data_IF_206465340831
#
_entry.id   IF_206465340831
#
_cell.length_a   1.000
_cell.length_b   1.000
_cell.length_c   1.000
_cell.angle_alpha   90.00
_cell.angle_beta   90.00
_cell.angle_gamma   90.00
#
_symmetry.space_group_name_H-M   'P 1'
#
loop_
_entity.id
_entity.type
_entity.pdbx_description
1 polymer ?
#
# COMPACT_ATOMS: atom_id res chain seq x y z
N UNK A 1 -2.27 12.41 -29.80
CA UNK A 1 -1.91 13.72 -28.85
C UNK A 1 -1.53 12.83 -27.40
N UNK A 2 -0.08 12.72 -26.79
CA UNK A 2 0.42 12.85 -25.54
C UNK A 2 -0.44 14.00 -25.03
N UNK A 3 -0.72 14.11 -23.74
CA UNK A 3 -0.57 15.13 -22.99
C UNK A 3 0.51 15.06 -21.96
N UNK A 4 1.26 16.17 -21.24
CA UNK A 4 2.22 16.05 -20.62
C UNK A 4 1.96 15.58 -19.33
N UNK A 5 2.37 14.58 -18.72
CA UNK A 5 2.67 14.21 -17.40
C UNK A 5 2.28 12.13 -17.21
N UNK A 6 2.30 11.70 -18.03
CA UNK A 6 1.78 10.13 -18.05
C UNK A 6 3.20 9.06 -18.16
N UNK A 7 3.74 8.88 -17.11
CA UNK A 7 5.13 7.68 -17.22
C UNK A 7 4.50 6.76 -16.96
N UNK A 8 3.99 5.69 -17.63
CA UNK A 8 3.25 4.24 -17.10
C UNK A 8 4.59 3.59 -17.02
N UNK A 9 5.01 3.02 -15.26
CA UNK A 9 6.09 2.19 -15.28
C UNK A 9 5.67 0.54 -15.54
N UNK A 10 6.13 0.29 -16.28
CA UNK A 10 5.81 -1.46 -16.62
C UNK A 10 6.48 -2.26 -15.54
N UNK A 11 6.39 -2.65 -14.42
CA UNK A 11 6.71 -3.54 -13.26
C UNK A 11 5.98 -4.85 -13.89
N UNK A 12 7.13 -5.76 -14.35
CA UNK A 12 6.71 -6.91 -14.85
C UNK A 12 5.91 -7.39 -15.91
N UNK A 13 5.67 -6.53 -16.57
CA UNK A 13 4.45 -6.58 -17.92
C UNK A 13 3.01 -6.13 -17.69
N UNK A 14 2.91 -5.46 -16.20
CA UNK A 14 1.59 -5.28 -15.45
C UNK A 14 1.61 -3.29 -15.43
N UNK A 15 0.87 -3.08 -16.28
CA UNK A 15 1.14 -1.44 -16.55
C UNK A 15 0.41 -0.86 -14.79
N UNK A 16 1.02 -0.13 -14.04
CA UNK A 16 0.46 0.66 -13.05
C UNK A 16 0.49 1.77 -13.62
N UNK A 17 -0.45 2.78 -13.15
CA UNK A 17 -0.69 3.81 -13.92
C UNK A 17 0.12 4.98 -12.31
N UNK A 18 1.31 5.17 -12.64
CA UNK A 18 1.75 5.04 -11.03
C UNK A 18 2.33 7.08 -11.28
N UNK A 19 1.32 7.68 -11.22
CA UNK A 19 1.17 9.15 -11.24
C UNK A 19 1.86 9.51 -10.15
N UNK A 20 2.90 10.43 -9.82
CA UNK A 20 3.50 11.05 -9.29
C UNK A 20 4.01 10.77 -8.15
N UNK A 21 5.08 9.34 -8.03
CA UNK A 21 5.39 9.03 -6.85
C UNK A 21 6.81 9.66 -7.05
N UNK A 22 6.85 11.05 -6.70
CA UNK A 22 8.12 12.51 -7.28
C UNK A 22 8.99 12.20 -6.09
N UNK A 23 9.46 11.36 -5.40
CA UNK A 23 10.36 11.10 -5.00
C UNK A 23 11.59 9.68 -6.00
N UNK A 24 12.14 10.84 -6.83
CA UNK A 24 13.20 9.76 -7.52
C UNK A 24 14.01 8.62 -7.01
N UNK A 25 14.12 8.80 -5.31
CA UNK A 25 14.96 7.99 -4.45
C UNK A 25 14.00 6.74 -4.38
N UNK A 26 12.76 6.69 -4.90
CA UNK A 26 12.46 5.33 -4.26
C UNK A 26 12.63 3.77 -4.79
N UNK A 27 13.37 3.30 -3.84
CA UNK A 27 13.48 1.59 -3.84
C UNK A 27 12.55 1.20 -4.40
N UNK A 28 11.87 0.61 -5.89
CA UNK A 28 11.02 0.07 -6.18
C UNK A 28 11.24 -1.31 -5.44
N UNK A 29 12.27 -1.98 -5.32
CA UNK A 29 12.35 -3.27 -4.69
C UNK A 29 11.09 -3.80 -3.99
N UNK A 30 10.37 -5.00 -4.06
CA UNK A 30 9.42 -5.16 -3.23
C UNK A 30 8.45 -4.49 -3.36
N UNK A 31 7.89 -3.55 -4.03
CA UNK A 31 7.04 -2.58 -4.73
C UNK A 31 5.73 -3.36 -5.64
N UNK A 32 4.78 -3.58 -5.02
CA UNK A 32 3.62 -4.24 -5.52
C UNK A 32 2.79 -3.27 -6.27
N UNK A 33 1.43 -3.69 -7.19
CA UNK A 33 0.20 -2.68 -7.12
C UNK A 33 -0.71 -3.68 -7.10
N UNK A 34 -1.46 -3.20 -6.45
CA UNK A 34 -3.18 -3.86 -5.84
C UNK A 34 -3.95 -3.35 -6.41
N UNK A 35 -5.25 -3.51 -6.22
CA UNK A 35 -6.07 -2.98 -7.08
C UNK A 35 -7.33 -4.19 -5.60
N UNK A 36 -7.94 -2.90 -4.81
CA UNK A 36 -9.03 -3.27 -4.11
C UNK A 36 -10.32 -2.52 -4.21
N UNK A 37 -11.50 -3.57 -3.86
CA UNK A 37 -12.96 -2.92 -4.01
C UNK A 37 -13.05 -2.33 -2.60
N UNK A 38 -12.99 -0.76 -2.70
CA UNK A 38 -13.37 0.34 -1.66
C UNK A 38 -15.04 0.02 -1.41
N UNK A 39 -15.32 -0.27 -0.23
CA UNK A 39 -16.61 -0.42 0.27
C UNK A 39 -17.14 1.00 1.18
N UNK A 40 -18.49 0.79 1.62
CA UNK A 40 -18.79 2.33 3.05
C UNK A 40 -18.04 1.59 4.04
N UNK A 41 -17.70 0.49 4.45
CA UNK A 41 -16.84 0.10 5.07
C UNK A 41 -15.11 0.77 5.25
N UNK A 42 -14.73 0.81 3.80
CA UNK A 42 -13.32 1.56 3.07
C UNK A 42 -12.58 0.40 2.90
N UNK A 43 -11.19 -0.08 3.46
CA UNK A 43 -10.70 -0.56 1.93
C UNK A 43 -10.02 -1.99 2.85
N UNK A 44 -10.81 -1.82 4.63
CA UNK A 44 -10.35 -2.96 5.40
C UNK A 44 -9.13 -3.50 5.74
N UNK A 45 -8.06 -2.25 6.07
CA UNK A 45 -7.10 -2.15 6.97
C UNK A 45 -6.95 -0.82 7.59
N UNK A 46 -5.81 -0.68 8.49
CA UNK A 46 -5.71 0.18 9.53
C UNK A 46 -4.48 0.73 9.46
N UNK A 47 -3.60 1.67 9.56
CA UNK A 47 -2.29 2.44 9.48
C UNK A 47 -1.81 2.53 10.27
N UNK A 48 -0.40 2.94 10.60
CA UNK A 48 0.28 3.51 11.78
C UNK A 48 1.33 4.39 11.13
N UNK A 49 2.30 4.96 11.47
CA UNK A 49 3.40 5.99 11.09
C UNK A 49 2.44 7.47 11.14
N UNK A 50 3.46 7.41 9.67
CA UNK A 50 3.52 9.01 9.19
C UNK A 50 4.16 9.83 9.43
N UNK A 51 4.74 11.02 8.92
CA UNK A 51 5.64 12.43 9.42
C UNK A 51 4.80 12.50 10.36
N UNK A 52 6.04 13.23 11.66
CA UNK A 52 5.67 13.55 13.04
C UNK A 52 4.97 12.59 13.73
N UNK A 53 5.21 11.66 14.03
CA UNK A 53 4.35 10.52 14.74
C UNK A 53 5.33 10.89 16.05
N UNK A 54 4.00 9.75 17.39
CA UNK A 54 4.86 10.27 18.31
C UNK A 54 6.23 9.46 18.43
N UNK A 55 6.81 8.52 17.40
CA UNK A 55 7.93 7.95 17.64
C UNK A 55 9.10 8.36 16.75
N UNK A 56 9.16 9.81 16.10
CA UNK A 56 9.12 10.18 15.17
C UNK A 56 8.97 10.37 13.94
N UNK A 57 9.66 10.62 12.66
CA UNK A 57 9.34 10.25 11.36
C UNK A 57 9.31 8.77 11.20
N UNK A 58 8.52 8.13 10.28
CA UNK A 58 7.93 6.52 10.48
C UNK A 58 7.42 6.56 8.87
N UNK A 59 7.40 5.55 8.19
CA UNK A 59 6.77 5.10 6.82
C UNK A 59 5.08 5.03 7.42
N UNK A 60 4.33 5.14 6.28
CA UNK A 60 2.73 4.77 6.90
C UNK A 60 2.50 3.46 6.26
N UNK A 61 2.36 2.44 7.68
CA UNK A 61 2.17 0.77 7.48
C UNK A 61 1.03 0.34 7.47
N UNK A 62 1.15 -0.73 7.45
CA UNK A 62 -0.50 -1.27 7.73
C UNK A 62 -0.04 -2.41 8.89
N UNK A 63 -1.49 -1.88 9.62
CA UNK A 63 -1.46 -2.20 11.40
C UNK A 63 -2.15 -3.29 11.56
N UNK A 64 -3.37 -3.33 10.76
CA UNK A 64 -4.07 -4.40 11.03
C UNK A 64 -4.71 -4.84 9.57
N UNK A 65 -5.14 -6.24 9.38
CA UNK A 65 -5.77 -6.28 8.15
C UNK A 65 -7.24 -6.94 8.97
N UNK A 66 -8.54 -5.97 8.50
CA UNK A 66 -10.13 -6.61 8.92
C UNK A 66 -10.53 -8.10 8.49
N UNK A 67 -10.86 -8.76 9.45
CA UNK A 67 -11.50 -10.04 8.78
C UNK A 67 -12.98 -9.32 7.69
N UNK A 68 -12.82 -10.23 6.86
CA UNK A 68 -14.08 -9.88 5.68
C UNK A 68 -13.79 -8.78 4.84
N UNK A 69 -12.95 -7.60 5.20
CA UNK A 69 -12.97 -6.84 4.52
C UNK A 69 -12.08 -6.59 3.15
N UNK A 70 -11.88 -5.79 2.40
CA UNK A 70 -11.17 -5.38 0.97
C UNK A 70 -9.47 -6.07 0.70
N UNK A 71 -8.68 -5.81 1.99
CA UNK A 71 -7.72 -6.28 1.95
C UNK A 71 -7.72 -7.45 2.24
N UNK A 72 -8.53 -8.05 3.13
CA UNK A 72 -8.24 -9.25 2.99
C UNK A 72 -8.84 -10.14 2.31
N UNK A 73 -9.75 -10.16 1.67
CA UNK A 73 -10.51 -10.52 0.10
C UNK A 73 -9.27 -10.44 -0.72
N UNK A 74 -8.47 -9.48 -0.83
CA UNK A 74 -7.58 -9.55 -1.95
C UNK A 74 -6.35 -10.56 -1.88
N UNK A 75 -6.03 -10.73 -0.40
CA UNK A 75 -5.25 -11.39 0.12
C UNK A 75 -3.87 -11.35 -0.24
N UNK A 76 -3.49 -10.00 -0.91
CA UNK A 76 -2.05 -9.80 -1.35
C UNK A 76 -1.58 -8.52 -0.47
N UNK A 77 -1.60 -7.85 0.60
CA UNK A 77 -1.77 -7.20 1.70
C UNK A 77 -1.45 -7.36 2.89
N UNK A 78 -0.30 -7.47 3.59
CA UNK A 78 -0.28 -7.95 4.76
C UNK A 78 0.43 -6.85 6.00
N UNK A 79 0.13 -6.66 7.31
CA UNK A 79 0.72 -6.14 8.46
C UNK A 79 1.73 -5.98 8.42
N UNK A 80 2.42 -4.54 8.51
CA UNK A 80 3.61 -4.35 7.96
C UNK A 80 4.31 -3.50 7.04
N UNK A 81 3.57 -4.38 5.98
CA UNK A 81 3.42 -3.02 4.14
C UNK A 81 3.21 -1.50 4.50
N UNK A 82 4.22 -0.97 3.67
CA UNK A 82 4.04 0.39 3.80
C UNK A 82 3.11 0.88 2.52
N UNK A 83 2.13 1.35 2.50
CA UNK A 83 1.59 2.13 2.12
C UNK A 83 1.79 3.22 1.40
N UNK A 84 2.35 3.25 -0.21
CA UNK A 84 3.03 4.33 -1.18
C UNK A 84 2.14 5.80 -1.58
N UNK A 85 1.43 5.28 -1.90
CA UNK A 85 0.19 5.56 -2.77
C UNK A 85 -1.05 5.18 -3.10
N UNK A 86 -2.30 5.54 -2.85
CA UNK A 86 -3.78 5.60 -3.68
C UNK A 86 -4.41 6.74 -4.38
N UNK A 87 -5.23 5.86 -5.49
CA UNK A 87 -5.21 6.13 -6.40
C UNK A 87 -4.45 7.04 -7.32
N UNK A 88 -3.05 6.89 -7.10
CA UNK A 88 -2.05 7.87 -8.11
C UNK A 88 -1.65 9.00 -6.94
N UNK A 89 -2.27 9.06 -5.95
CA UNK A 89 -1.97 10.57 -4.80
C UNK A 89 -1.22 9.54 -3.94
N UNK A 90 0.18 10.05 -3.90
CA UNK A 90 1.29 9.63 -3.06
C UNK A 90 1.19 10.07 -1.88
N UNK A 91 1.36 9.13 -0.83
CA UNK A 91 1.38 8.91 0.92
C UNK A 91 2.44 9.48 2.09
N UNK A 92 3.42 9.53 0.74
CA UNK A 92 5.26 9.42 1.11
C UNK A 92 5.39 11.23 1.65
N UNK A 93 5.70 10.82 3.02
CA UNK A 93 6.56 11.68 4.15
C UNK A 93 4.81 12.89 4.48
N UNK A 94 3.68 11.99 4.33
CA UNK A 94 2.55 12.81 4.86
C UNK A 94 2.47 12.46 6.39
N UNK A 95 1.75 13.21 7.19
CA UNK A 95 1.52 13.30 8.84
C UNK A 95 0.44 12.35 8.18
N UNK A 96 -0.10 10.80 9.34
CA UNK A 96 -1.13 10.76 9.88
C UNK A 96 -2.54 10.47 9.21
N UNK A 97 -2.54 12.08 9.64
CA UNK A 97 -4.01 12.42 9.52
C UNK A 97 -4.56 12.98 7.84
N UNK A 98 -3.10 13.71 6.92
CA UNK A 98 -3.35 13.56 5.90
C UNK A 98 -3.59 12.55 4.82
N UNK A 99 -2.83 11.49 5.24
CA UNK A 99 -2.78 10.30 4.36
C UNK A 99 -4.08 8.86 4.71
N UNK A 100 -4.81 9.61 6.37
CA UNK A 100 -5.92 9.00 6.29
C UNK A 100 -7.46 9.85 5.37
N UNK A 101 -6.85 11.12 5.41
CA UNK A 101 -8.02 12.04 4.76
C UNK A 101 -8.32 11.40 3.11
N UNK A 102 -6.62 11.57 3.00
CA UNK A 102 -6.97 11.06 1.42
C UNK A 102 -7.45 9.86 1.05
N UNK A 103 -7.40 8.74 1.80
CA UNK A 103 -7.92 7.65 1.71
C UNK A 103 -9.28 7.18 1.58
N UNK A 104 -9.67 8.03 2.94
CA UNK A 104 -11.28 8.68 2.69
C UNK A 104 -11.86 9.12 1.49
N UNK A 105 -11.07 10.41 1.29
CA UNK A 105 -11.75 10.87 -0.17
C UNK A 105 -11.74 10.32 -1.26
N UNK A 106 -11.39 9.15 -1.37
CA UNK A 106 -11.14 8.29 -2.40
C UNK A 106 -12.45 7.65 -2.56
N UNK A 107 -13.47 7.37 -3.65
CA UNK A 107 -15.36 6.91 -3.51
C UNK A 107 -15.10 5.73 -3.21
N UNK A 108 -16.11 4.82 -3.09
CA UNK A 108 -16.45 3.90 -3.30
C UNK A 108 -15.95 3.13 -5.09
N UNK A 109 -15.67 2.01 -4.72
CA UNK A 109 -15.02 0.85 -6.00
C UNK A 109 -13.71 0.40 -6.07
N UNK A 110 -13.25 0.65 -7.31
CA UNK A 110 -11.92 -0.30 -7.51
C UNK A 110 -10.88 1.47 -7.24
N UNK A 111 -10.49 0.74 -6.45
CA UNK A 111 -8.92 1.48 -5.46
C UNK A 111 -7.68 1.11 -6.10
N UNK A 112 -6.69 1.82 -6.92
CA UNK A 112 -5.29 1.46 -6.75
C UNK A 112 -4.35 1.42 -5.65
N UNK A 113 -3.95 0.36 -4.79
CA UNK A 113 -2.61 0.90 -4.01
C UNK A 113 -1.16 0.80 -4.29
N UNK A 114 -0.45 1.50 -4.27
CA UNK A 114 1.40 1.15 -3.99
C UNK A 114 1.55 0.64 -3.17
N UNK A 115 2.29 -0.51 -2.99
CA UNK A 115 2.88 -1.30 -1.52
C UNK A 115 4.16 -1.46 -1.89
N UNK A 116 5.01 -1.32 -0.65
CA UNK A 116 5.81 -1.55 -0.57
C UNK A 116 5.60 -3.07 0.36
N UNK A 117 6.02 -4.07 0.12
CA UNK A 117 6.13 -5.71 0.75
C UNK A 117 7.21 -5.21 1.67
N UNK A 118 6.78 -5.33 3.19
CA UNK A 118 8.02 -5.72 4.24
C UNK A 118 8.63 -6.66 4.11
N UNK A 119 10.04 -6.70 4.27
CA UNK A 119 10.90 -8.20 4.07
C UNK A 119 10.56 -8.35 4.97
N UNK A 120 9.86 -9.76 5.14
CA UNK A 120 10.17 -10.97 6.74
C UNK A 120 11.06 -11.71 6.10
N UNK A 121 12.40 -11.48 6.64
CA UNK A 121 13.76 -11.92 6.14
C UNK A 121 13.14 -13.78 7.16
N UNK A 122 12.78 -14.47 5.89
CA UNK A 122 12.78 -15.64 5.84
C UNK A 122 11.27 -16.30 6.09
N UNK A 123 10.92 -16.38 4.49
CA UNK A 123 9.82 -17.61 4.26
C UNK A 123 10.96 -18.57 3.81
N UNK A 124 11.02 -19.42 4.75
CA UNK A 124 12.14 -20.67 4.18
C UNK A 124 12.94 -21.22 5.41
N UNK A 125 11.59 -21.48 6.41
CA UNK A 125 12.13 -22.73 7.62
C UNK A 125 10.73 -23.06 7.84
N UNK A 126 10.20 -24.38 7.70
CA UNK A 126 9.37 -25.69 8.59
C UNK A 126 7.86 -24.85 8.95
N UNK A 127 7.22 -24.90 8.33
CA UNK A 127 6.05 -25.75 8.79
C UNK A 127 5.88 -27.41 8.26
N UNK A 128 6.81 -27.60 9.12
CA UNK A 128 7.10 -29.43 8.34
C UNK A 128 6.23 -29.70 10.24
N UNK A 129 5.04 -30.46 10.03
CA UNK A 129 4.26 -31.30 10.92
C UNK A 129 5.34 -31.63 11.88
N UNK A 130 4.67 -31.30 13.43
CA UNK A 130 4.78 -31.98 14.31
C UNK A 130 3.13 -31.97 15.15
N UNK A 131 2.64 -33.59 14.42
CA UNK A 131 1.38 -34.32 14.94
C UNK A 131 2.71 -35.37 15.75
N UNK A 132 2.61 -35.42 16.81
CA UNK A 132 3.17 -36.94 17.34
C UNK A 132 2.26 -36.14 18.82
#
# INVERSE_FOLDING_TARGET
TIHRGDLVLSINGKSCCVYSVADPNLDMNDVICVELLKTSAGLGFSLDGGKASIAGDRPLLVKRIFKGGAAEQAGKIETGDEILAVSGKSLLGLMHYDAWNIIKSVPEGPVRLLIRKHRTSGSGALALVQLW
#
